data_IF_129626879648
#
_entry.id   IF_129626879648
#
_cell.length_a   1.000
_cell.length_b   1.000
_cell.length_c   1.000
_cell.angle_alpha   90.00
_cell.angle_beta   90.00
_cell.angle_gamma   90.00
#
_symmetry.space_group_name_H-M   'P 1'
#
loop_
_entity.id
_entity.type
_entity.pdbx_description
1 polymer ?
#
# COMPACT_ATOMS: atom_id res chain seq x y z
N UNK A 1 8.00 54.51 -9.23
CA UNK A 1 7.43 52.99 -8.71
C UNK A 1 6.67 51.99 -9.42
N UNK A 2 6.92 50.91 -10.00
CA UNK A 2 6.42 49.55 -11.12
C UNK A 2 5.61 48.98 -9.58
N UNK A 3 4.42 48.78 -9.60
CA UNK A 3 4.13 47.54 -8.97
C UNK A 3 3.82 46.61 -9.73
N UNK A 4 4.51 45.34 -9.23
CA UNK A 4 4.20 43.75 -10.17
C UNK A 4 3.41 43.22 -9.67
N UNK A 5 2.52 42.70 -10.44
CA UNK A 5 1.32 41.56 -10.09
C UNK A 5 1.52 40.61 -8.86
N UNK A 6 1.27 40.60 -8.25
CA UNK A 6 1.47 39.52 -6.71
C UNK A 6 0.65 38.26 -7.32
N UNK A 7 1.66 36.93 -7.33
CA UNK A 7 1.35 35.55 -7.36
C UNK A 7 -0.02 34.89 -7.52
N UNK A 8 -0.09 34.00 -8.61
CA UNK A 8 -0.67 33.14 -8.85
C UNK A 8 -1.49 32.55 -7.93
N UNK A 9 -2.29 31.76 -7.38
CA UNK A 9 -3.03 30.71 -6.99
C UNK A 9 -2.71 29.49 -7.29
N UNK A 10 -2.39 28.91 -6.31
CA UNK A 10 -1.84 27.43 -6.94
C UNK A 10 -3.00 26.89 -7.57
N UNK A 11 -2.63 26.25 -8.66
CA UNK A 11 -4.34 25.92 -9.30
C UNK A 11 -4.59 24.43 -8.69
N UNK A 12 -5.99 24.92 -8.08
CA UNK A 12 -6.10 23.48 -7.07
C UNK A 12 -6.59 22.53 -8.62
N UNK A 13 -5.63 21.61 -8.77
CA UNK A 13 -5.79 20.55 -9.65
C UNK A 13 -6.85 19.72 -9.41
N UNK A 14 -8.52 19.55 -9.78
CA UNK A 14 -9.29 18.71 -10.06
C UNK A 14 -8.73 17.42 -9.92
N UNK A 15 -8.64 16.47 -9.51
CA UNK A 15 -7.68 15.04 -9.96
C UNK A 15 -9.11 14.28 -10.97
N UNK A 16 -8.19 14.79 -12.38
CA UNK A 16 -8.89 14.06 -13.35
C UNK A 16 -9.02 12.91 -12.94
N UNK A 17 -10.29 12.33 -13.86
CA UNK A 17 -11.20 11.04 -13.87
C UNK A 17 -9.94 10.26 -14.31
N UNK A 18 -9.05 9.97 -13.77
CA UNK A 18 -7.97 8.80 -14.46
C UNK A 18 -8.15 7.35 -14.60
N UNK A 19 -8.70 6.74 -15.77
CA UNK A 19 -8.80 5.86 -16.30
C UNK A 19 -8.09 4.60 -15.81
N UNK A 20 -7.82 4.31 -14.26
CA UNK A 20 -6.56 3.56 -14.13
C UNK A 20 -7.03 2.14 -14.28
N UNK A 21 -6.30 1.20 -14.42
CA UNK A 21 -6.59 -0.32 -14.69
C UNK A 21 -7.86 -0.79 -13.01
N UNK A 22 -8.46 -1.86 -13.86
CA UNK A 22 -9.27 -2.08 -11.88
C UNK A 22 -7.85 -2.48 -10.77
N UNK A 23 -8.01 -2.25 -9.70
CA UNK A 23 -7.21 -2.92 -8.95
C UNK A 23 -7.30 -4.44 -8.38
N UNK A 24 -5.97 -5.03 -8.80
CA UNK A 24 -6.14 -6.38 -9.01
C UNK A 24 -6.10 -7.09 -7.90
N UNK A 25 -6.59 -7.97 -7.35
CA UNK A 25 -6.76 -8.73 -6.16
C UNK A 25 -5.75 -10.25 -6.14
N UNK A 26 -5.17 -10.62 -5.06
CA UNK A 26 -4.65 -11.68 -5.31
C UNK A 26 -5.01 -12.76 -4.12
N UNK A 27 -5.08 -13.74 -3.74
CA UNK A 27 -5.70 -14.80 -2.89
C UNK A 27 -4.28 -14.69 -1.67
N UNK A 28 -4.53 -15.32 -0.45
CA UNK A 28 -3.56 -15.57 0.30
C UNK A 28 -2.47 -16.79 -0.56
N UNK A 29 -2.99 -17.53 -0.91
CA UNK A 29 -2.39 -18.86 -1.25
C UNK A 29 -1.89 -18.55 -2.84
N UNK A 30 -2.06 -18.11 -3.47
CA UNK A 30 -1.23 -17.13 -5.22
C UNK A 30 -0.02 -16.31 -3.95
N UNK A 31 -0.10 -15.28 -3.10
CA UNK A 31 0.68 -14.43 -2.66
C UNK A 31 2.10 -15.92 -1.51
N UNK A 32 1.56 -16.22 -1.40
CA UNK A 32 2.75 -17.79 -0.50
C UNK A 32 3.14 -18.21 -1.64
N UNK A 33 2.86 -18.89 -2.31
CA UNK A 33 3.23 -18.92 -3.78
C UNK A 33 4.00 -18.62 -3.93
N UNK A 34 4.09 -17.04 -4.62
CA UNK A 34 4.72 -16.18 -5.00
C UNK A 34 6.02 -16.07 -4.51
N UNK A 35 6.04 -15.94 -2.75
CA UNK A 35 6.82 -15.72 -2.09
C UNK A 35 7.93 -17.02 -2.02
N UNK A 36 7.56 -17.94 -2.13
CA UNK A 36 8.32 -19.70 -1.66
C UNK A 36 9.32 -19.46 -3.09
N UNK A 37 8.53 -19.22 -4.40
CA UNK A 37 9.68 -19.28 -5.75
C UNK A 37 10.84 -18.51 -5.97
N UNK A 38 11.17 -17.20 -5.18
CA UNK A 38 12.10 -17.01 -4.73
C UNK A 38 13.15 -16.16 -5.52
N UNK A 39 12.72 -16.18 -7.04
CA UNK A 39 13.46 -15.42 -8.36
C UNK A 39 13.20 -13.63 -8.34
N UNK A 40 11.87 -13.29 -7.64
CA UNK A 40 11.61 -11.83 -7.58
C UNK A 40 10.50 -11.81 -6.61
N UNK A 41 10.48 -12.02 -5.31
CA UNK A 41 9.57 -11.81 -4.14
C UNK A 41 8.76 -10.70 -4.42
N UNK A 42 7.60 -10.46 -4.26
CA UNK A 42 6.76 -9.54 -4.00
C UNK A 42 6.83 -8.48 -3.27
N UNK A 43 6.39 -7.12 -3.60
CA UNK A 43 6.83 -6.38 -2.32
C UNK A 43 5.62 -6.11 -1.36
N UNK A 44 5.53 -6.71 -0.15
CA UNK A 44 4.29 -6.78 0.55
C UNK A 44 4.26 -5.72 1.74
N UNK A 45 3.41 -4.76 1.32
CA UNK A 45 2.60 -3.97 2.36
C UNK A 45 1.62 -3.61 3.30
N UNK A 46 1.86 -3.71 4.84
CA UNK A 46 1.06 -3.83 5.61
C UNK A 46 0.54 -2.38 5.90
N UNK A 47 -1.13 -1.99 5.35
CA UNK A 47 -1.48 -0.73 5.73
C UNK A 47 -1.99 -0.48 7.40
N UNK A 48 -1.94 -2.31 8.11
CA UNK A 48 -2.83 -2.63 9.33
C UNK A 48 -1.99 -0.83 10.52
N UNK A 49 -3.01 -0.75 11.49
CA UNK A 49 -2.43 -0.13 12.63
C UNK A 49 -0.59 -0.90 12.93
N UNK A 50 0.11 -0.01 13.52
CA UNK A 50 1.74 -0.44 13.59
C UNK A 50 1.33 -1.42 14.98
N UNK A 51 0.86 -1.61 15.93
CA UNK A 51 0.46 -2.25 16.83
C UNK A 51 -0.12 -4.07 16.51
N UNK A 52 -0.99 -4.12 15.33
CA UNK A 52 -1.12 -5.22 14.54
C UNK A 52 -0.30 -6.47 13.98
N UNK A 53 0.35 -5.12 13.29
CA UNK A 53 1.83 -5.37 12.38
C UNK A 53 2.69 -6.21 13.56
N UNK A 54 2.84 -5.64 14.80
CA UNK A 54 3.63 -6.26 15.66
C UNK A 54 3.34 -8.08 16.69
N UNK A 55 1.83 -7.79 16.38
CA UNK A 55 0.95 -9.01 16.66
C UNK A 55 1.30 -9.94 15.44
N UNK A 56 1.85 -9.99 14.06
CA UNK A 56 2.40 -11.04 13.03
C UNK A 56 1.90 -10.01 11.81
N UNK A 57 1.87 -10.07 10.97
CA UNK A 57 2.20 -10.05 9.36
C UNK A 57 2.81 -10.99 8.59
N UNK A 58 2.61 -10.64 7.25
CA UNK A 58 2.93 -11.45 5.64
C UNK A 58 4.35 -11.93 5.83
N UNK A 59 4.89 -12.79 5.68
CA UNK A 59 6.45 -13.00 6.03
C UNK A 59 7.26 -11.76 4.86
N UNK A 60 7.95 -10.93 5.26
CA UNK A 60 8.59 -9.90 4.43
C UNK A 60 7.66 -8.77 4.39
N UNK A 61 6.35 -8.80 5.03
CA UNK A 61 5.90 -7.57 4.62
C UNK A 61 6.38 -5.83 5.38
N UNK A 62 6.17 -5.26 5.28
CA UNK A 62 6.64 -3.83 5.57
C UNK A 62 5.64 -2.84 6.11
N UNK A 63 5.68 -2.81 7.56
CA UNK A 63 5.09 -1.99 8.13
C UNK A 63 4.97 -0.33 7.28
N UNK A 64 3.57 0.45 6.84
CA UNK A 64 2.99 1.45 6.71
C UNK A 64 3.00 1.92 7.88
N UNK A 65 3.31 3.33 8.19
CA UNK A 65 2.60 4.36 8.75
C UNK A 65 1.37 4.92 8.85
N UNK A 66 0.24 4.29 8.14
CA UNK A 66 -0.56 5.11 7.64
C UNK A 66 -2.08 4.89 8.26
N UNK A 67 -1.87 4.31 9.11
CA UNK A 67 -3.30 4.05 9.85
C UNK A 67 -3.90 5.51 10.50
N UNK A 68 -2.94 6.31 10.93
CA UNK A 68 -3.37 8.17 11.34
C UNK A 68 -3.92 8.59 10.54
N UNK A 69 -5.25 9.51 10.85
CA UNK A 69 -6.01 10.64 10.31
C UNK A 69 -4.91 11.48 9.18
N UNK A 70 -3.64 12.03 10.06
CA UNK A 70 -3.22 13.33 9.48
C UNK A 70 -2.00 12.60 8.54
N UNK A 71 -1.21 11.24 8.44
CA UNK A 71 -0.67 10.79 7.34
C UNK A 71 -1.25 10.35 6.50
N UNK A 72 -2.77 9.99 6.20
CA UNK A 72 -3.44 10.02 5.05
C UNK A 72 -3.63 11.24 4.51
N UNK A 73 -4.36 12.44 5.10
CA UNK A 73 -4.40 13.35 4.50
C UNK A 73 -3.27 14.42 3.94
N UNK A 74 -2.28 14.26 4.62
CA UNK A 74 -0.68 14.37 3.96
C UNK A 74 -0.37 13.89 3.03
N UNK A 75 -0.80 12.59 3.09
CA UNK A 75 -0.17 11.93 1.62
C UNK A 75 -1.55 11.88 0.36
N UNK A 76 -2.41 12.02 0.98
CA UNK A 76 -3.58 12.52 -0.26
C UNK A 76 -3.06 14.14 -0.73
N UNK A 77 -2.78 15.03 -0.09
CA UNK A 77 -2.37 16.35 -0.69
C UNK A 77 -1.03 16.56 -1.25
N UNK A 78 0.11 15.21 -1.24
CA UNK A 78 0.91 15.34 -1.82
C UNK A 78 2.10 15.91 -0.63
N UNK A 79 1.70 16.47 0.55
CA UNK A 79 2.39 16.89 1.26
C UNK A 79 3.91 15.58 1.88
N UNK A 80 3.70 14.54 1.72
CA UNK A 80 4.42 13.26 2.27
C UNK A 80 4.07 12.35 1.49
N UNK A 81 5.16 11.51 1.08
CA UNK A 81 5.57 10.55 -0.54
C UNK A 81 5.06 9.10 0.61
N UNK A 82 5.03 8.49 0.05
CA UNK A 82 4.90 7.24 0.41
C UNK A 82 5.86 6.16 0.92
N UNK A 83 6.88 6.39 0.25
CA UNK A 83 8.33 6.13 0.74
C UNK A 83 8.72 6.53 1.97
N UNK A 84 7.93 8.23 2.79
CA UNK A 84 8.41 8.33 3.86
C UNK A 84 7.25 7.82 5.25
N UNK A 85 6.70 7.09 4.36
CA UNK A 85 5.40 6.39 5.65
C UNK A 85 6.18 4.89 6.02
N UNK A 86 6.87 4.16 5.15
CA UNK A 86 7.47 3.42 5.36
C UNK A 86 8.96 3.87 6.70
N UNK A 87 9.68 2.90 7.48
CA UNK A 87 10.31 3.24 8.65
C UNK A 87 11.64 2.54 8.04
N UNK A 88 11.40 1.06 7.23
CA UNK A 88 12.32 0.04 6.83
C UNK A 88 13.16 0.79 5.78
N UNK A 89 14.66 0.98 5.96
CA UNK A 89 15.51 1.69 5.04
C UNK A 89 15.33 0.82 3.32
N UNK A 90 15.97 -0.11 3.59
CA UNK A 90 15.43 -1.44 2.50
C UNK A 90 14.52 -1.28 1.74
N UNK A 91 13.26 -1.39 2.46
CA UNK A 91 11.93 -0.97 1.78
C UNK A 91 12.00 0.42 1.11
N UNK A 92 12.10 1.47 1.44
CA UNK A 92 12.39 2.28 1.23
C UNK A 92 12.82 2.63 -0.38
N UNK A 93 14.15 1.71 0.22
CA UNK A 93 14.58 2.23 -1.56
C UNK A 93 14.09 1.47 -2.83
N UNK A 94 13.50 0.48 -2.17
CA UNK A 94 13.10 -0.69 -2.95
C UNK A 94 12.08 -0.02 -3.41
N UNK A 95 10.72 0.51 -2.40
CA UNK A 95 9.55 1.51 -2.92
C UNK A 95 10.29 2.72 -3.96
N UNK A 96 11.64 3.49 -3.86
CA UNK A 96 11.92 4.26 -4.96
C UNK A 96 12.60 3.64 -6.09
N UNK A 97 12.33 2.66 -6.35
CA UNK A 97 12.83 2.10 -7.00
C UNK A 97 12.20 0.65 -8.04
N UNK A 98 10.93 0.35 -7.46
CA UNK A 98 9.61 -0.44 -7.78
C UNK A 98 8.89 -0.21 -8.82
N UNK A 99 9.25 0.54 -9.96
CA UNK A 99 8.48 0.84 -11.38
C UNK A 99 8.65 -0.25 -12.33
N UNK A 100 6.92 -0.80 -12.24
CA UNK A 100 7.01 -1.61 -13.30
C UNK A 100 6.70 -3.02 -12.55
N UNK A 101 6.98 -2.99 -10.89
CA UNK A 101 7.11 -4.16 -10.11
C UNK A 101 5.47 -3.85 -9.53
N UNK A 102 5.05 -5.60 -8.96
CA UNK A 102 4.30 -5.69 -8.05
C UNK A 102 4.25 -5.40 -7.07
N UNK A 103 3.77 -3.84 -6.25
CA UNK A 103 3.28 -3.83 -5.13
C UNK A 103 1.88 -4.28 -3.96
N UNK A 104 2.31 -5.46 -3.54
CA UNK A 104 0.95 -6.10 -2.66
C UNK A 104 0.57 -5.23 -1.47
N UNK A 105 -0.26 -5.28 -1.58
CA UNK A 105 -1.41 -3.73 0.24
C UNK A 105 -2.30 -4.51 0.47
N UNK A 106 -2.53 -4.66 1.92
CA UNK A 106 -3.26 -5.63 2.46
C UNK A 106 -4.25 -4.95 3.84
N UNK A 107 -4.74 -4.49 4.74
CA UNK A 107 -5.80 -4.29 5.53
C UNK A 107 -6.29 -4.68 6.34
N UNK A 108 -6.66 -4.94 7.32
CA UNK A 108 -8.01 -5.76 8.28
C UNK A 108 -8.96 -5.87 7.43
N UNK A 109 -10.18 -5.58 6.63
CA UNK A 109 -10.94 -5.33 6.15
C UNK A 109 -11.45 -5.60 4.93
N UNK A 110 -10.52 -5.34 3.68
CA UNK A 110 -11.08 -4.85 2.31
C UNK A 110 -10.34 -6.38 1.89
N UNK A 111 -11.89 -6.76 1.72
CA UNK A 111 -11.40 -8.29 0.83
C UNK A 111 -11.66 -8.39 -0.99
N UNK A 112 -12.29 -7.01 -1.32
CA UNK A 112 -13.00 -7.18 -2.76
C UNK A 112 -12.28 -5.50 -3.24
N UNK A 113 -11.75 -5.53 -3.86
CA UNK A 113 -11.73 -4.42 -4.84
C UNK A 113 -12.25 -3.05 -5.17
N UNK A 114 -13.44 -3.59 -5.02
CA UNK A 114 -14.61 -2.57 -5.16
C UNK A 114 -15.06 -1.87 -3.86
N UNK A 115 -14.56 -2.34 -2.94
CA UNK A 115 -14.81 -2.01 -1.61
C UNK A 115 -13.66 -0.79 -1.40
N UNK A 116 -12.59 -0.39 -2.39
CA UNK A 116 -11.51 0.30 -1.99
C UNK A 116 -12.04 1.75 -3.09
N UNK A 117 -13.21 2.33 -2.47
CA UNK A 117 -13.86 3.74 -3.08
C UNK A 117 -12.84 4.88 -3.18
N UNK A 118 -12.97 6.18 -3.54
CA UNK A 118 -11.75 7.35 -3.43
C UNK A 118 -11.92 7.53 -1.61
N UNK A 119 -12.61 7.45 -0.68
CA UNK A 119 -12.60 7.83 0.32
C UNK A 119 -12.17 6.89 1.24
N UNK A 120 -11.79 5.57 0.41
CA UNK A 120 -11.14 4.29 1.09
C UNK A 120 -9.89 4.80 2.01
N UNK A 121 -9.24 4.42 3.02
CA UNK A 121 -8.27 4.93 3.81
C UNK A 121 -6.73 4.06 2.53
N UNK A 122 -7.02 2.88 1.85
CA UNK A 122 -5.62 2.20 1.13
C UNK A 122 -5.88 3.16 -0.31
N UNK A 123 -6.92 4.14 -0.65
CA UNK A 123 -6.84 4.71 -1.50
C UNK A 123 -5.83 6.14 -1.94
N UNK A 124 -5.55 6.76 -1.05
CA UNK A 124 -4.15 6.97 -1.30
C UNK A 124 -2.90 6.71 -1.10
N UNK A 125 -2.87 5.31 -0.56
CA UNK A 125 -1.69 4.50 -0.94
C UNK A 125 -1.55 3.96 -2.08
N UNK A 126 -2.60 3.37 -2.71
CA UNK A 126 -2.96 3.05 -3.94
C UNK A 126 -2.33 4.11 -5.35
N UNK A 127 -3.11 4.89 -5.07
CA UNK A 127 -2.53 6.28 -5.66
C UNK A 127 -1.07 6.78 -5.82
N UNK A 128 -0.65 6.50 -4.96
CA UNK A 128 0.75 6.44 -4.47
C UNK A 128 1.70 5.64 -5.31
N UNK A 129 1.53 4.45 -5.63
CA UNK A 129 2.48 3.30 -5.72
C UNK A 129 2.07 3.75 -7.48
N UNK A 130 0.71 3.87 -7.73
CA UNK A 130 0.48 3.79 -9.09
C UNK A 130 1.70 5.38 -9.68
N UNK A 131 1.67 6.44 -9.05
CA UNK A 131 2.38 7.87 -9.58
C UNK A 131 3.59 7.22 -9.76
N UNK A 132 4.53 6.13 -8.39
CA UNK A 132 5.92 5.75 -8.54
C UNK A 132 6.00 4.55 -9.63
N UNK A 133 5.00 4.39 -10.06
CA UNK A 133 4.61 3.40 -11.89
C UNK A 133 4.75 2.13 -11.89
N UNK A 134 4.63 1.79 -10.35
CA UNK A 134 4.52 0.63 -9.67
C UNK A 134 3.03 0.09 -9.95
N UNK A 135 2.62 -1.29 -9.74
CA UNK A 135 1.29 -1.91 -10.14
C UNK A 135 0.45 -2.77 -8.70
N UNK A 136 -0.22 -1.37 -8.21
CA UNK A 136 -1.07 -2.04 -7.11
C UNK A 136 -1.74 -3.37 -6.94
N UNK A 137 -1.32 -4.24 -5.69
CA UNK A 137 -2.48 -6.04 -6.06
C UNK A 137 -2.74 -5.59 -4.65
N UNK A 138 -4.04 -5.46 -4.27
CA UNK A 138 -4.87 -6.03 -3.30
C UNK A 138 -4.95 -7.84 -2.52
N UNK A 139 -4.22 -7.37 -1.37
CA UNK A 139 -4.55 -9.28 -0.80
C UNK A 139 -6.18 -9.48 -0.44
N UNK A 140 -6.29 -10.48 -1.03
CA UNK A 140 -7.55 -10.70 -0.71
C UNK A 140 -8.13 -10.93 0.95
N UNK A 141 -8.96 -10.11 1.51
CA UNK A 141 -9.77 -10.64 2.48
C UNK A 141 -8.64 -10.31 4.39
N UNK A 142 -9.13 -11.04 5.23
CA UNK A 142 -8.77 -11.15 6.58
C UNK A 142 -7.40 -11.78 6.39
N UNK A 143 -5.83 -11.29 7.10
CA UNK A 143 -5.38 -12.14 7.77
C UNK A 143 -5.43 -12.71 8.82
N UNK A 144 -6.06 -13.45 9.00
CA UNK A 144 -6.61 -14.46 10.22
C UNK A 144 -6.79 -15.73 9.75
N UNK A 145 -5.94 -16.32 10.35
CA UNK A 145 -5.30 -17.73 10.59
C UNK A 145 -6.45 -18.52 11.33
N UNK A 146 -7.81 -19.32 10.74
CA UNK A 146 -8.55 -19.76 11.75
C UNK A 146 -7.85 -20.92 12.89
N UNK A 147 -6.70 -21.51 12.82
CA UNK A 147 -6.30 -22.51 13.08
C UNK A 147 -4.79 -21.98 14.17
N UNK A 148 -4.38 -20.68 13.92
CA UNK A 148 -2.86 -20.12 14.88
C UNK A 148 -3.69 -19.00 15.56
N UNK A 149 -3.43 -18.68 16.50
CA UNK A 149 -3.45 -17.52 17.28
C UNK A 149 -2.31 -16.60 17.37
N UNK A 150 -1.44 -17.19 16.64
CA UNK A 150 -0.22 -16.55 16.48
C UNK A 150 0.01 -16.49 14.62
N UNK A 151 0.30 -15.00 14.10
CA UNK A 151 0.17 -14.80 12.68
C UNK A 151 1.52 -15.60 12.39
N UNK A 152 1.50 -16.67 11.09
CA UNK A 152 2.33 -16.85 10.25
C UNK A 152 2.48 -17.08 9.29
N UNK A 153 2.63 -16.55 8.10
CA UNK A 153 2.75 -17.49 6.68
C UNK A 153 4.42 -17.29 6.59
N UNK A 154 5.03 -17.89 7.65
CA UNK A 154 6.06 -18.79 7.65
C UNK A 154 6.10 -20.31 7.33
N UNK A 155 4.53 -20.47 7.61
CA UNK A 155 3.97 -21.89 7.44
C UNK A 155 2.82 -22.16 7.13
N UNK A 156 2.54 -21.49 5.87
CA UNK A 156 1.40 -22.28 4.84
C UNK A 156 1.42 -23.84 4.79
N UNK A 157 1.45 -24.51 5.96
CA UNK A 157 1.15 -26.03 5.34
C UNK A 157 -0.39 -26.21 5.18
N UNK A 158 -1.07 -26.45 3.80
CA UNK A 158 -1.93 -27.25 3.96
C UNK A 158 -1.71 -28.04 3.91
N UNK A 159 -2.31 -29.22 4.42
CA UNK A 159 -2.62 -30.75 4.51
C UNK A 159 -4.17 -31.12 4.72
#
# INVERSE_FOLDING_TARGET
>A
MLYLPTSRAPNRRRPSKTSHPPLQLVSPSELDTALRKGSTSPLVLDCRPTFAFGRGHVNGAVSLRCSDRISRRRLQMGRLGLCDLVSDQEARERLQTCRGEEVVVYDDGTSEADQVTEDHPLSPVIASIRELGARPVLLKGKIYCPFCFFLCISEIRYS
#
